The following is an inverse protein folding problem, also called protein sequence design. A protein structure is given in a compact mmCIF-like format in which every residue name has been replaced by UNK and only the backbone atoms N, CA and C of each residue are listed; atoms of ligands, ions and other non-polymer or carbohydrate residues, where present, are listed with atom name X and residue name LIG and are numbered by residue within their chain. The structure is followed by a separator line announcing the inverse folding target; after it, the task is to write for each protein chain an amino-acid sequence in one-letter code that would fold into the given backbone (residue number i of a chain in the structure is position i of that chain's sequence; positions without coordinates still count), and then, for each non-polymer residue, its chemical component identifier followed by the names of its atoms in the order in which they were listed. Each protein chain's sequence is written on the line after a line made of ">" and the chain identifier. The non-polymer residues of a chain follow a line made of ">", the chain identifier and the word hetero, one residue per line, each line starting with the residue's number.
data_IF_357764490384
#
_entry.id   IF_357764490384
#
_cell.length_a   1.000
_cell.length_b   1.000
_cell.length_c   1.000
_cell.angle_alpha   90.00
_cell.angle_beta   90.00
_cell.angle_gamma   90.00
#
_symmetry.space_group_name_H-M   'P 1'
#
loop_
_entity.id
_entity.type
_entity.pdbx_description
1 polymer ?
#
# COMPACT_ATOMS: atom_id res chain seq x y z
N UNK A 1 -34.61 15.96 47.11
CA UNK A 1 -33.38 15.86 46.63
C UNK A 1 -33.70 14.08 46.23
N UNK A 2 -33.70 14.26 45.02
CA UNK A 2 -33.86 12.81 44.10
C UNK A 2 -32.47 12.22 44.25
N UNK A 3 -32.31 10.94 44.79
CA UNK A 3 -31.12 9.81 44.47
C UNK A 3 -31.05 9.93 43.22
N UNK A 4 -29.96 10.64 42.83
CA UNK A 4 -28.79 9.51 41.13
C UNK A 4 -29.06 8.00 41.78
N UNK A 5 -29.45 7.01 41.71
CA UNK A 5 -29.10 6.03 41.65
C UNK A 5 -27.82 5.21 40.51
N UNK A 6 -26.65 5.48 40.68
CA UNK A 6 -25.58 5.63 40.58
C UNK A 6 -25.42 3.78 39.45
N UNK A 7 -25.19 3.90 38.54
CA UNK A 7 -24.78 2.71 37.63
C UNK A 7 -23.55 2.09 38.85
N UNK A 8 -23.73 0.53 38.95
CA UNK A 8 -22.57 0.31 39.75
C UNK A 8 -21.27 0.63 38.98
N UNK A 9 -20.45 1.00 39.43
CA UNK A 9 -19.09 1.55 38.92
C UNK A 9 -18.35 0.10 38.47
N UNK A 10 -17.96 -0.19 37.30
CA UNK A 10 -17.76 -1.05 36.41
C UNK A 10 -15.82 -0.64 36.72
N UNK A 11 -15.42 -2.14 37.17
CA UNK A 11 -13.67 -1.97 37.07
C UNK A 11 -13.20 -1.17 36.01
N UNK A 12 -12.34 -0.88 35.85
CA UNK A 12 -11.64 -0.09 35.27
C UNK A 12 -10.86 -0.92 34.11
N UNK A 13 -10.52 -2.41 34.23
CA UNK A 13 -10.45 -3.41 33.44
C UNK A 13 -11.45 -3.37 32.06
N UNK A 14 -12.53 -3.39 32.99
CA UNK A 14 -13.72 -3.48 31.74
C UNK A 14 -14.25 -2.02 31.36
N UNK A 15 -14.09 -0.95 32.08
CA UNK A 15 -14.21 0.45 31.32
C UNK A 15 -13.22 0.63 29.87
N UNK A 16 -11.86 -0.11 29.74
CA UNK A 16 -11.02 -0.18 29.01
C UNK A 16 -11.03 -0.85 28.09
N UNK A 17 -11.71 -2.11 28.24
CA UNK A 17 -12.45 -3.09 27.25
C UNK A 17 -13.20 -2.61 26.60
N UNK A 18 -14.70 -1.95 26.86
CA UNK A 18 -15.57 -1.47 26.12
C UNK A 18 -15.13 -0.13 25.72
N UNK A 19 -14.44 1.09 26.20
CA UNK A 19 -13.99 1.89 25.40
C UNK A 19 -13.59 1.15 23.93
N UNK A 20 -12.23 0.60 24.21
CA UNK A 20 -11.34 0.42 23.42
C UNK A 20 -12.39 -0.58 21.99
N UNK A 21 -13.75 -0.34 22.08
CA UNK A 21 -14.30 -1.02 21.11
C UNK A 21 -15.13 -0.09 20.51
N UNK A 22 -15.26 0.82 21.29
CA UNK A 22 -16.71 2.17 20.49
C UNK A 22 -15.45 3.44 19.92
N UNK A 23 -16.48 3.59 18.76
CA UNK A 23 -16.03 4.75 17.99
C UNK A 23 -15.27 5.83 18.79
N UNK A 24 -14.30 6.57 18.35
CA UNK A 24 -13.87 7.61 19.19
C UNK A 24 -14.89 8.54 19.92
N UNK A 25 -15.99 9.07 19.22
CA UNK A 25 -16.67 10.13 19.42
C UNK A 25 -17.62 9.22 20.63
N UNK A 26 -17.85 8.05 20.38
CA UNK A 26 -19.05 7.39 21.67
C UNK A 26 -17.97 7.11 22.89
N UNK A 27 -17.22 6.49 22.96
CA UNK A 27 -16.27 6.47 24.15
C UNK A 27 -15.90 7.72 24.61
N UNK A 28 -16.00 9.01 24.03
CA UNK A 28 -15.78 10.53 24.33
C UNK A 28 -16.93 10.81 24.98
N UNK A 29 -18.09 10.59 24.67
CA UNK A 29 -19.47 10.78 25.60
C UNK A 29 -20.22 9.87 26.46
N UNK A 30 -19.44 8.51 26.85
CA UNK A 30 -19.22 7.60 27.86
C UNK A 30 -18.84 8.30 29.19
N UNK A 31 -17.93 9.72 29.24
CA UNK A 31 -17.81 10.40 30.11
C UNK A 31 -18.87 11.23 30.85
N UNK A 32 -20.36 11.33 30.14
CA UNK A 32 -20.87 11.25 30.99
C UNK A 32 -21.77 10.76 32.02
N UNK A 33 -21.48 9.26 31.97
CA UNK A 33 -21.65 8.16 32.41
C UNK A 33 -21.13 8.33 34.22
N UNK A 34 -20.05 8.49 34.27
CA UNK A 34 -19.04 9.08 35.81
C UNK A 34 -17.76 9.24 35.21
N UNK A 35 -17.16 10.13 36.92
CA UNK A 35 -16.26 10.35 36.20
C UNK A 35 -15.22 9.73 36.03
N UNK A 36 -15.28 7.89 36.59
CA UNK A 36 -14.27 7.14 36.00
C UNK A 36 -14.00 6.97 34.63
N UNK A 37 -15.12 6.58 33.92
CA UNK A 37 -15.46 6.59 32.27
C UNK A 37 -14.32 8.38 32.05
N UNK A 38 -14.95 8.94 32.20
CA UNK A 38 -14.34 10.26 31.68
C UNK A 38 -12.62 10.24 31.79
N UNK A 39 -12.44 10.00 32.99
CA UNK A 39 -10.88 9.14 32.80
C UNK A 39 -10.18 8.01 32.28
N UNK A 40 -10.61 6.86 32.17
CA UNK A 40 -10.23 6.07 31.48
C UNK A 40 -10.51 6.34 29.99
N UNK A 41 -11.22 7.01 29.62
CA UNK A 41 -11.35 7.55 27.91
C UNK A 41 -9.90 8.37 28.00
N UNK A 42 -9.39 9.51 28.68
CA UNK A 42 -8.23 10.05 28.00
C UNK A 42 -7.02 9.00 28.37
N UNK A 43 -6.79 7.79 28.96
CA UNK A 43 -5.86 6.83 28.65
C UNK A 43 -6.19 5.99 27.56
N UNK A 44 -6.94 6.04 26.87
CA UNK A 44 -7.08 5.45 25.34
C UNK A 44 -5.44 5.39 24.78
N UNK A 45 -4.76 4.11 24.15
CA UNK A 45 -3.64 4.21 24.06
C UNK A 45 -4.18 4.16 21.93
N UNK A 46 -5.84 3.96 21.47
CA UNK A 46 -5.98 4.01 20.66
C UNK A 46 -6.68 5.59 19.98
N UNK A 47 -6.68 6.44 19.14
CA UNK A 47 -7.19 7.47 18.65
C UNK A 47 -7.65 7.42 17.03
N UNK A 48 -8.99 6.90 16.66
CA UNK A 48 -9.35 6.74 15.47
C UNK A 48 -10.32 8.57 14.89
N UNK A 49 -10.09 8.89 14.29
CA UNK A 49 -10.36 10.56 13.72
C UNK A 49 -11.38 10.22 12.65
N UNK A 50 -11.02 8.96 12.49
CA UNK A 50 -12.01 8.55 10.78
C UNK A 50 -13.50 8.39 11.40
N UNK A 51 -14.64 8.87 10.73
CA UNK A 51 -15.35 8.92 11.13
C UNK A 51 -15.79 7.08 10.15
N UNK A 52 -16.04 5.96 10.42
CA UNK A 52 -17.15 5.04 9.81
C UNK A 52 -18.22 5.46 9.68
N UNK A 53 -18.74 5.55 8.44
CA UNK A 53 -20.47 5.94 8.81
C UNK A 53 -21.52 4.84 9.42
N UNK A 54 -22.33 4.89 9.84
CA UNK A 54 -22.81 4.24 11.07
C UNK A 54 -23.31 2.83 10.05
N UNK A 55 -23.46 1.71 10.73
CA UNK A 55 -24.02 -0.14 9.15
C UNK A 55 -25.17 0.56 8.82
N UNK A 56 -26.35 1.46 9.27
CA UNK A 56 -27.35 2.14 9.00
C UNK A 56 -27.15 3.48 8.06
N UNK A 57 -25.97 3.73 7.69
CA UNK A 57 -25.88 4.90 7.20
C UNK A 57 -25.35 4.33 5.37
N UNK A 58 -24.79 2.93 5.29
CA UNK A 58 -24.15 2.36 4.07
C UNK A 58 -25.46 2.41 2.79
N UNK A 59 -26.79 2.67 3.11
CA UNK A 59 -28.01 3.11 2.27
C UNK A 59 -28.08 4.58 1.63
N UNK A 60 -27.36 5.94 2.20
CA UNK A 60 -26.86 7.32 2.47
C UNK A 60 -26.70 7.19 0.54
N UNK A 61 -26.42 8.45 0.23
CA UNK A 61 -25.90 8.98 -1.12
C UNK A 61 -24.32 8.99 -0.61
N UNK A 62 -23.26 8.62 -1.44
CA UNK A 62 -21.60 8.65 -0.48
C UNK A 62 -21.63 10.47 0.09
N UNK A 63 -22.65 11.29 -0.72
CA UNK A 63 -22.54 13.14 -0.10
C UNK A 63 -23.22 12.94 0.99
N UNK A 64 -23.84 11.96 1.88
CA UNK A 64 -24.20 12.17 2.75
C UNK A 64 -23.24 11.21 4.09
N UNK A 65 -22.54 10.37 3.60
CA UNK A 65 -22.31 9.60 4.78
C UNK A 65 -20.60 10.07 4.70
N UNK A 66 -20.53 11.28 4.21
CA UNK A 66 -19.24 12.36 4.41
C UNK A 66 -19.12 13.65 5.37
N UNK A 67 -20.63 13.62 6.56
CA UNK A 67 -20.65 14.06 7.46
C UNK A 67 -20.69 13.90 8.40
N UNK A 68 -19.26 13.80 9.15
CA UNK A 68 -18.59 14.14 10.24
C UNK A 68 -17.36 13.84 9.97
N UNK A 69 -16.80 14.79 9.44
CA UNK A 69 -15.21 15.21 10.10
C UNK A 69 -14.98 15.44 11.76
N UNK A 70 -14.46 15.57 12.08
CA UNK A 70 -13.66 15.79 13.07
C UNK A 70 -13.20 17.16 13.34
N UNK A 71 -14.09 17.51 14.29
CA UNK A 71 -13.56 19.40 13.80
C UNK A 71 -12.14 19.85 14.14
N UNK A 72 -11.42 20.39 13.96
CA UNK A 72 -10.41 20.53 14.29
C UNK A 72 -10.01 20.93 15.96
N UNK A 73 -10.64 21.70 16.19
CA UNK A 73 -10.79 22.26 17.90
C UNK A 73 -11.32 20.60 18.77
N UNK A 74 -11.80 19.92 18.40
CA UNK A 74 -11.80 18.57 19.37
C UNK A 74 -10.65 17.87 18.65
N UNK A 75 -10.15 18.29 17.48
CA UNK A 75 -8.68 17.52 17.79
C UNK A 75 -7.48 18.11 18.34
N UNK A 76 -7.39 19.63 18.28
CA UNK A 76 -6.37 19.81 19.11
C UNK A 76 -7.02 19.53 20.64
N UNK A 77 -8.31 19.61 21.22
CA UNK A 77 -8.29 19.27 22.71
C UNK A 77 -8.19 17.90 23.16
N UNK A 78 -8.14 16.95 21.95
CA UNK A 78 -7.68 15.87 22.54
C UNK A 78 -6.82 15.51 22.32
N UNK A 79 -5.67 15.81 21.45
CA UNK A 79 -4.24 15.67 21.17
C UNK A 79 -3.37 16.33 21.94
N UNK A 80 -4.02 17.96 22.13
CA UNK A 80 -2.70 18.74 22.51
C UNK A 80 -2.74 19.03 24.13
N UNK A 81 -3.91 18.73 24.59
CA UNK A 81 -4.54 18.97 25.95
C UNK A 81 -5.15 18.08 26.79
N UNK A 82 -5.89 17.03 26.26
CA UNK A 82 -6.63 15.90 27.34
C UNK A 82 -6.10 14.62 27.80
N UNK A 83 -5.02 14.02 26.82
CA UNK A 83 -4.46 12.74 26.46
C UNK A 83 -3.02 12.95 26.71
N UNK A 84 -2.53 13.08 28.25
CA UNK A 84 -1.62 12.97 29.25
C UNK A 84 -0.69 12.18 28.70
N UNK A 85 -1.00 10.61 28.46
CA UNK A 85 -0.93 9.28 28.24
C UNK A 85 -0.06 8.88 26.95
N UNK A 86 0.53 8.02 27.29
CA UNK A 86 1.13 7.47 25.82
C UNK A 86 0.32 6.99 24.64
N UNK A 87 0.27 7.62 23.36
CA UNK A 87 -0.66 7.39 22.37
C UNK A 87 0.13 5.90 21.49
N UNK A 88 -1.03 5.09 21.44
CA UNK A 88 -0.23 3.95 20.51
C UNK A 88 -0.56 3.90 19.25
N UNK A 89 -1.75 4.55 18.77
CA UNK A 89 -2.28 4.45 17.72
C UNK A 89 -2.77 5.96 17.29
N UNK A 90 -2.68 6.43 16.25
CA UNK A 90 -3.24 7.47 15.57
C UNK A 90 -3.80 7.62 14.39
N UNK A 91 -5.23 7.37 13.88
CA UNK A 91 -5.52 7.33 12.99
C UNK A 91 -6.35 9.03 12.13
N UNK A 92 -5.73 9.48 11.27
CA UNK A 92 -6.08 11.11 11.15
C UNK A 92 -6.34 11.25 9.28
N UNK A 93 -7.76 11.36 8.41
CA UNK A 93 -8.00 12.05 7.94
C UNK A 93 -8.45 13.38 7.64
N UNK A 94 -7.39 13.96 7.07
CA UNK A 94 -7.22 15.47 6.71
C UNK A 94 -8.15 16.19 5.99
N UNK A 95 -8.83 16.99 6.46
CA UNK A 95 -8.98 17.78 5.13
C UNK A 95 -8.36 19.12 4.91
N UNK A 96 -8.34 19.85 4.01
CA UNK A 96 -7.87 21.32 3.57
C UNK A 96 -8.09 22.15 4.85
N UNK A 97 -9.01 22.07 5.66
CA UNK A 97 -9.71 22.97 6.58
C UNK A 97 -8.70 22.64 8.09
N UNK A 98 -8.26 21.40 7.65
CA UNK A 98 -7.15 20.68 9.29
C UNK A 98 -5.99 20.93 9.10
N UNK A 99 -5.36 20.98 7.90
CA UNK A 99 -4.04 20.97 7.27
C UNK A 99 -2.90 22.32 8.42
N UNK A 100 -3.80 23.40 9.01
CA UNK A 100 -3.00 23.81 9.67
C UNK A 100 -2.70 23.21 11.18
N UNK A 101 -3.57 22.17 11.32
CA UNK A 101 -3.38 21.94 12.68
C UNK A 101 -2.19 20.68 12.80
N UNK A 102 -1.74 20.06 11.78
CA UNK A 102 -1.07 18.64 11.40
C UNK A 102 0.11 19.06 12.40
N UNK A 103 1.18 20.35 11.96
CA UNK A 103 2.25 20.56 12.70
C UNK A 103 2.27 20.51 13.90
N UNK A 104 0.96 20.89 14.67
CA UNK A 104 0.91 20.47 16.50
C UNK A 104 0.85 19.79 16.76
N UNK A 105 -0.11 18.78 15.97
CA UNK A 105 -0.26 17.77 16.12
C UNK A 105 0.51 16.73 16.27
N UNK A 106 1.97 17.03 15.20
CA UNK A 106 3.20 15.82 14.64
C UNK A 106 3.88 15.99 15.89
N UNK A 107 4.18 17.49 16.57
CA UNK A 107 4.96 17.70 17.29
C UNK A 107 4.70 17.06 18.83
N UNK A 108 3.39 17.16 19.12
CA UNK A 108 2.92 16.76 20.20
C UNK A 108 3.02 14.90 20.44
N UNK A 109 2.86 14.28 18.97
CA UNK A 109 2.19 13.21 18.86
C UNK A 109 3.78 11.91 18.84
N UNK A 110 4.94 13.06 19.05
CA UNK A 110 6.62 12.61 18.99
C UNK A 110 7.32 12.60 20.41
N UNK A 111 6.58 12.77 21.07
CA UNK A 111 6.94 13.12 22.81
C UNK A 111 5.44 11.99 23.60
N UNK A 112 5.06 11.14 22.72
CA UNK A 112 3.76 10.02 23.38
C UNK A 112 4.12 8.92 22.86
N UNK A 113 5.20 9.04 22.70
CA UNK A 113 6.00 7.11 22.12
C UNK A 113 4.93 6.41 21.16
N UNK A 114 4.53 7.26 19.98
CA UNK A 114 3.44 6.64 19.43
C UNK A 114 3.65 5.16 18.35
N UNK A 115 3.29 4.27 18.26
CA UNK A 115 3.87 3.15 17.41
C UNK A 115 3.09 2.83 16.27
N UNK A 116 1.80 3.35 16.09
CA UNK A 116 0.93 3.27 14.51
C UNK A 116 0.37 4.68 14.32
N UNK A 117 1.31 5.50 12.84
CA UNK A 117 0.32 6.45 12.53
C UNK A 117 -0.11 6.37 11.57
N UNK A 118 -0.99 6.78 11.13
CA UNK A 118 -1.71 6.82 9.87
C UNK A 118 -2.48 8.51 9.60
N UNK A 119 -1.53 8.88 9.05
CA UNK A 119 -2.05 10.16 8.53
C UNK A 119 -2.00 11.01 6.65
N UNK A 120 -3.35 10.75 6.43
CA UNK A 120 -3.75 10.70 4.91
C UNK A 120 -4.55 12.12 4.44
N UNK A 121 -3.90 13.38 3.28
CA UNK A 121 -4.73 14.29 3.20
C UNK A 121 -5.81 13.64 1.93
N UNK A 122 -7.48 14.02 2.12
CA UNK A 122 -8.12 13.98 1.21
C UNK A 122 -8.18 15.63 0.52
N UNK A 123 -7.58 15.32 -0.40
CA UNK A 123 -8.20 16.64 -1.26
C UNK A 123 -8.65 16.00 -2.53
N UNK A 124 -10.09 17.24 -2.78
CA UNK A 124 -10.81 16.85 -3.56
C UNK A 124 -10.32 16.91 -5.80
N UNK A 125 -9.30 17.91 -5.80
CA UNK A 125 -8.44 18.13 -6.50
C UNK A 125 -6.32 17.24 -6.18
N UNK A 126 -5.81 17.71 -7.42
CA UNK A 126 -4.43 17.01 -7.49
C UNK A 126 -3.18 17.61 -6.70
N UNK A 127 -3.73 18.83 -5.78
CA UNK A 127 -2.76 19.27 -5.86
C UNK A 127 -1.43 18.83 -5.30
N UNK A 128 0.26 19.80 -5.15
CA UNK A 128 1.27 19.19 -5.11
C UNK A 128 1.34 18.36 -3.36
N UNK A 129 2.02 17.46 -2.83
CA UNK A 129 2.04 16.89 -1.76
C UNK A 129 2.28 18.03 -0.56
N UNK A 130 1.50 17.60 0.73
CA UNK A 130 1.64 18.97 2.07
C UNK A 130 2.84 18.82 2.50
N UNK A 131 3.90 20.09 2.91
CA UNK A 131 4.77 20.00 3.82
C UNK A 131 4.43 19.23 5.02
N UNK A 132 5.33 18.04 5.55
CA UNK A 132 5.27 17.34 6.44
C UNK A 132 6.13 17.68 7.86
N UNK A 133 5.81 17.97 8.97
CA UNK A 133 6.65 18.64 10.29
C UNK A 133 8.08 17.51 10.60
N UNK A 134 9.07 17.73 10.69
CA UNK A 134 10.11 17.49 11.02
C UNK A 134 9.62 16.17 12.34
N UNK A 135 8.74 16.72 13.18
CA UNK A 135 8.96 15.96 14.27
C UNK A 135 8.43 14.30 14.24
N UNK A 136 8.18 14.13 12.67
CA UNK A 136 8.26 12.40 12.38
C UNK A 136 9.06 11.76 12.54
N UNK A 137 10.44 12.23 12.51
CA UNK A 137 11.91 11.53 12.33
C UNK A 137 12.21 11.34 13.81
N UNK A 138 11.30 12.35 14.78
CA UNK A 138 11.43 11.71 16.08
C UNK A 138 10.49 10.55 16.60
N UNK A 139 9.52 10.26 16.10
CA UNK A 139 8.64 9.36 16.45
C UNK A 139 9.63 7.85 16.38
N UNK A 140 10.30 7.42 17.64
CA UNK A 140 11.49 5.85 17.28
C UNK A 140 10.57 4.80 17.94
N UNK A 141 9.15 5.09 18.16
CA UNK A 141 8.76 3.87 18.96
C UNK A 141 7.94 3.49 17.82
N UNK A 142 7.66 4.25 16.25
CA UNK A 142 7.01 3.80 15.38
C UNK A 142 7.28 1.98 14.49
N UNK A 143 6.12 1.38 14.40
CA UNK A 143 6.04 0.26 14.45
C UNK A 143 5.19 0.31 13.21
N UNK A 144 4.11 1.15 12.75
CA UNK A 144 3.53 1.07 11.47
C UNK A 144 3.75 2.78 10.96
N UNK A 145 3.95 3.15 10.08
CA UNK A 145 3.74 4.56 9.37
C UNK A 145 3.15 4.32 7.74
N UNK A 146 1.62 5.15 8.06
CA UNK A 146 0.93 5.17 6.56
C UNK A 146 0.96 6.59 6.56
N UNK A 147 1.78 7.06 5.52
CA UNK A 147 1.45 8.77 4.75
C UNK A 147 0.81 8.69 3.72
N UNK A 148 -0.36 10.12 3.73
CA UNK A 148 -0.95 9.84 2.15
C UNK A 148 -1.05 11.58 1.84
N UNK A 149 -0.10 11.69 0.78
CA UNK A 149 -0.27 13.02 0.19
C UNK A 149 0.70 14.21 0.98
N UNK A 150 1.75 13.74 1.14
CA UNK A 150 3.10 14.66 2.46
C UNK A 150 4.06 14.70 1.47
N UNK A 151 5.13 15.41 1.55
CA UNK A 151 6.04 15.90 1.24
C UNK A 151 6.84 15.79 2.45
N UNK A 152 7.77 14.63 2.59
CA UNK A 152 8.39 14.42 3.64
C UNK A 152 9.46 15.39 3.86
N UNK A 153 10.38 16.10 5.19
CA UNK A 153 11.08 16.85 4.89
C UNK A 153 12.72 16.27 4.84
N UNK A 154 13.70 17.22 4.69
CA UNK A 154 14.99 16.51 4.69
C UNK A 154 14.95 15.89 5.89
N UNK A 155 15.83 14.65 5.76
CA UNK A 155 16.21 13.70 7.34
C UNK A 155 17.43 14.68 7.99
N UNK A 156 17.14 14.47 9.68
CA UNK A 156 18.42 15.34 10.24
C UNK A 156 19.61 14.34 10.31
N UNK A 157 20.90 15.07 9.96
CA UNK A 157 22.19 14.53 9.75
C UNK A 157 22.11 12.94 10.71
N UNK A 158 21.57 13.14 11.74
CA UNK A 158 21.52 11.73 12.56
C UNK A 158 20.48 10.84 12.57
N UNK A 159 19.60 11.59 11.68
CA UNK A 159 18.65 10.50 11.87
C UNK A 159 18.70 8.89 11.16
N UNK A 160 19.12 7.71 12.62
CA UNK A 160 19.39 6.36 11.98
C UNK A 160 18.27 5.64 11.29
N UNK A 161 17.25 6.20 10.80
CA UNK A 161 15.73 5.54 10.48
C UNK A 161 14.86 5.28 11.74
N UNK A 162 13.58 4.16 11.22
CA UNK A 162 13.09 3.91 12.30
C UNK A 162 13.52 2.70 12.95
N UNK A 163 13.89 2.74 14.20
CA UNK A 163 14.68 1.66 14.73
C UNK A 163 13.46 -0.24 14.77
N UNK A 164 11.77 0.54 15.35
CA UNK A 164 11.00 -0.32 15.44
C UNK A 164 9.91 -0.52 14.18
N UNK A 165 10.24 0.51 12.76
CA UNK A 165 9.27 -0.20 11.92
C UNK A 165 9.10 -1.28 11.11
N UNK A 166 7.97 -1.45 11.04
CA UNK A 166 7.83 -3.41 10.21
C UNK A 166 6.71 -2.76 9.17
N UNK A 167 5.99 -1.86 9.20
CA UNK A 167 5.17 -1.44 8.17
C UNK A 167 5.47 0.03 7.66
N UNK A 168 5.44 0.43 6.17
CA UNK A 168 5.40 1.58 5.42
C UNK A 168 4.90 1.46 4.49
N UNK A 169 3.50 2.81 4.86
CA UNK A 169 2.88 2.30 3.11
C UNK A 169 2.97 4.37 3.47
N UNK A 170 2.83 4.75 1.88
CA UNK A 170 3.16 5.78 1.41
C UNK A 170 2.76 5.75 -0.09
N UNK A 171 1.64 6.82 -0.06
CA UNK A 171 1.05 7.15 -1.17
C UNK A 171 0.53 9.13 -1.26
N UNK A 172 0.90 9.34 -2.86
CA UNK A 172 1.27 10.13 -3.76
C UNK A 172 2.24 11.23 -2.68
N UNK A 173 3.17 10.29 -1.78
CA UNK A 173 4.64 10.90 -1.35
C UNK A 173 5.33 12.01 -2.03
N UNK A 174 5.91 12.93 -1.33
CA UNK A 174 7.35 13.81 -2.48
C UNK A 174 8.43 13.35 -1.27
N UNK A 175 9.44 13.82 -2.20
CA UNK A 175 10.59 13.51 -1.19
C UNK A 175 11.71 14.64 -2.23
N UNK A 176 12.73 15.39 -1.17
CA UNK A 176 13.17 15.91 -1.77
C UNK A 176 14.38 15.39 -2.69
N UNK A 177 15.03 14.31 -2.22
CA UNK A 177 15.96 13.59 -3.32
C UNK A 177 15.69 12.29 -3.20
N UNK A 178 16.41 11.70 -4.09
CA UNK A 178 16.41 9.87 -3.62
C UNK A 178 16.98 9.34 -2.73
N UNK A 179 17.99 10.21 -1.97
CA UNK A 179 18.25 9.64 -0.99
C UNK A 179 17.65 9.63 0.23
N UNK A 180 17.03 10.56 0.37
CA UNK A 180 16.13 10.38 1.46
C UNK A 180 15.29 9.01 1.41
N UNK A 181 14.62 8.66 0.27
CA UNK A 181 13.43 7.97 -0.16
C UNK A 181 14.20 6.24 0.57
N UNK A 182 15.42 6.04 -0.24
CA UNK A 182 16.47 5.65 0.06
C UNK A 182 17.08 5.17 1.58
N UNK A 183 17.35 6.09 2.50
CA UNK A 183 17.84 6.29 3.82
C UNK A 183 16.66 5.84 4.38
N UNK A 184 15.35 5.91 4.39
CA UNK A 184 14.18 5.99 4.95
C UNK A 184 14.04 4.52 5.07
N UNK A 185 14.17 3.41 3.55
CA UNK A 185 13.75 2.20 3.47
C UNK A 185 15.11 1.26 4.51
N UNK A 186 16.34 1.77 3.63
CA UNK A 186 17.55 0.89 4.33
C UNK A 186 18.05 0.95 5.85
N UNK A 187 17.37 1.81 6.10
CA UNK A 187 18.00 2.65 8.01
C UNK A 187 16.69 2.19 8.96
N UNK A 188 15.66 1.37 8.23
CA UNK A 188 14.79 0.45 8.98
C UNK A 188 14.88 -0.52 9.20
N UNK A 189 15.61 -1.28 9.93
CA UNK A 189 16.02 -2.68 9.69
C UNK A 189 15.09 -3.77 10.25
N UNK A 190 13.85 -3.72 10.85
CA UNK A 190 12.91 -4.17 11.13
C UNK A 190 11.61 -4.24 10.03
N UNK A 191 11.78 -3.21 8.71
CA UNK A 191 10.92 -3.01 8.03
C UNK A 191 10.71 -4.66 7.45
N UNK A 192 9.30 -5.08 7.65
CA UNK A 192 8.61 -6.08 6.85
C UNK A 192 7.96 -5.96 5.70
N UNK A 193 7.17 -4.85 5.68
CA UNK A 193 5.84 -4.61 4.54
C UNK A 193 6.03 -2.92 4.16
N UNK A 194 6.58 -2.95 2.83
CA UNK A 194 6.73 -1.22 1.93
C UNK A 194 5.56 -1.79 1.29
N UNK A 195 4.87 -0.72 1.12
CA UNK A 195 3.69 0.24 0.29
C UNK A 195 3.81 1.59 -0.25
N UNK A 196 4.01 1.70 -1.33
CA UNK A 196 4.30 2.68 -2.22
C UNK A 196 3.50 2.95 -3.66
N UNK A 197 3.46 3.92 -3.55
CA UNK A 197 1.68 4.26 -4.37
C UNK A 197 1.99 6.00 -5.44
N UNK A 198 2.44 6.17 -6.30
CA UNK A 198 2.56 7.53 -6.81
C UNK A 198 3.68 8.07 -5.96
N UNK A 199 4.70 7.79 -6.10
CA UNK A 199 5.93 8.44 -5.13
C UNK A 199 6.45 9.20 -6.26
N UNK A 200 6.90 10.59 -5.61
CA UNK A 200 8.08 11.84 -6.37
C UNK A 200 9.14 12.21 -5.68
N UNK A 201 9.97 12.50 -6.43
CA UNK A 201 11.04 12.54 -6.10
C UNK A 201 11.97 14.23 -6.69
N UNK A 202 12.47 15.00 -5.78
CA UNK A 202 12.89 16.64 -6.93
C UNK A 202 12.14 17.16 -7.45
N UNK A 203 10.68 17.48 -7.25
CA UNK A 203 9.68 17.56 -8.36
C UNK A 203 9.44 19.31 -8.39
N UNK A 204 10.52 20.34 -7.63
CA UNK A 204 11.14 21.37 -7.40
C UNK A 204 11.78 21.74 -8.72
N UNK A 205 12.51 20.99 -9.70
CA UNK A 205 13.24 21.10 -10.62
C UNK A 205 12.25 21.65 -11.61
N UNK A 206 12.09 22.72 -12.44
CA UNK A 206 11.72 22.85 -13.52
C UNK A 206 12.35 22.53 -14.73
N UNK A 207 12.18 22.00 -15.61
CA UNK A 207 12.61 21.77 -17.06
C UNK A 207 14.18 21.15 -17.31
N UNK A 208 14.28 19.55 -17.16
CA UNK A 208 15.33 19.80 -18.09
C UNK A 208 14.94 18.46 -19.46
N UNK A 209 15.20 18.26 -20.66
CA UNK A 209 14.80 17.35 -21.65
C UNK A 209 15.34 16.45 -21.39
N UNK A 210 15.36 15.22 -20.37
CA UNK A 210 15.55 13.84 -20.61
C UNK A 210 14.71 13.23 -19.98
N UNK A 211 14.63 12.16 -19.96
CA UNK A 211 13.91 11.02 -19.10
C UNK A 211 13.71 11.29 -17.43
N UNK A 212 12.71 11.88 -17.01
CA UNK A 212 12.76 12.74 -16.20
C UNK A 212 12.33 11.87 -14.93
N UNK A 213 13.02 10.64 -15.14
CA UNK A 213 12.53 9.54 -13.62
C UNK A 213 14.04 9.74 -12.68
N UNK A 214 14.41 10.08 -11.41
CA UNK A 214 14.86 9.72 -10.54
C UNK A 214 15.40 8.54 -10.05
N UNK A 215 16.69 8.20 -10.14
CA UNK A 215 17.57 6.25 -9.90
C UNK A 215 17.33 6.54 -8.58
N UNK A 216 16.68 5.22 -7.67
CA UNK A 216 16.22 4.97 -6.54
C UNK A 216 17.11 3.65 -6.11
N UNK A 217 18.21 3.57 -5.26
CA UNK A 217 18.55 1.87 -5.00
C UNK A 217 18.11 1.69 -3.86
N UNK A 218 17.00 0.81 -3.90
CA UNK A 218 16.16 -0.17 -2.31
C UNK A 218 17.24 -1.30 -2.11
N UNK A 219 17.64 -0.83 -0.98
CA UNK A 219 17.91 -1.84 -0.05
C UNK A 219 17.19 -2.25 1.01
N UNK A 220 17.02 -3.58 1.53
CA UNK A 220 16.78 -4.07 2.59
C UNK A 220 17.04 -5.30 2.83
N UNK A 221 17.18 -6.15 3.51
CA UNK A 221 17.40 -7.00 4.37
C UNK A 221 16.76 -8.12 5.39
N UNK A 222 15.27 -7.13 5.48
CA UNK A 222 13.94 -7.68 6.50
C UNK A 222 12.94 -7.58 5.55
N UNK A 223 12.43 -6.59 4.86
CA UNK A 223 11.22 -6.65 3.68
C UNK A 223 11.16 -8.13 3.24
N UNK A 224 9.89 -8.64 3.58
CA UNK A 224 9.06 -9.85 3.09
C UNK A 224 8.10 -9.45 1.76
N UNK A 225 7.44 -8.01 2.18
CA UNK A 225 6.85 -7.57 1.60
C UNK A 225 6.43 -6.15 0.93
N UNK A 226 6.43 -6.40 -0.50
CA UNK A 226 6.99 -4.93 -1.15
C UNK A 226 5.33 -4.88 -2.31
N UNK A 227 4.98 -3.48 -2.04
CA UNK A 227 3.90 -3.04 -2.94
C UNK A 227 4.52 -2.00 -3.67
N UNK A 228 4.73 -1.46 -4.95
CA UNK A 228 4.85 -0.61 -5.66
C UNK A 228 3.97 -0.04 -7.24
N UNK A 229 3.11 0.53 -6.87
CA UNK A 229 1.49 0.95 -7.42
C UNK A 229 1.68 2.56 -8.08
N UNK A 230 1.06 2.96 -9.24
CA UNK A 230 1.22 4.15 -9.21
C UNK A 230 2.28 4.87 -10.06
N UNK A 231 1.61 6.25 -11.26
CA UNK A 231 2.67 6.98 -11.82
C UNK A 231 3.53 7.86 -10.64
N UNK A 232 4.84 7.75 -11.09
CA UNK A 232 5.65 8.43 -9.99
C UNK A 232 6.88 9.27 -11.18
N UNK A 233 7.73 9.53 -10.54
CA UNK A 233 8.70 9.92 -11.28
C UNK A 233 10.18 8.98 -10.77
N UNK A 234 9.68 8.40 -10.45
CA UNK A 234 10.97 6.84 -9.65
C UNK A 234 11.20 5.81 -10.79
N UNK A 235 12.69 5.50 -11.16
CA UNK A 235 13.15 4.36 -11.46
C UNK A 235 14.13 3.91 -10.36
N UNK A 236 13.25 2.32 -9.93
CA UNK A 236 14.44 1.57 -9.15
C UNK A 236 15.32 1.24 -10.23
N UNK A 237 16.69 1.32 -9.31
CA UNK A 237 17.79 0.51 -10.18
C UNK A 237 18.33 0.22 -8.91
N UNK A 238 19.41 -1.33 -9.72
CA UNK A 238 20.58 -1.40 -8.33
C UNK A 238 20.31 -2.25 -7.01
N UNK A 239 18.38 -2.36 -7.28
CA UNK A 239 17.66 -2.94 -6.17
C UNK A 239 18.35 -4.29 -5.24
N UNK A 240 18.55 -4.79 -3.86
CA UNK A 240 18.81 -5.84 -3.24
C UNK A 240 17.87 -6.06 -1.95
N UNK A 241 16.49 -7.10 -2.55
CA UNK A 241 15.74 -7.19 -1.75
C UNK A 241 15.60 -9.12 -1.51
N UNK A 242 16.49 -9.57 -0.67
CA UNK A 242 16.45 -11.14 -0.65
C UNK A 242 16.06 -11.77 -0.18
N UNK A 243 14.69 -10.93 1.01
CA UNK A 243 13.78 -11.76 1.65
C UNK A 243 12.57 -11.05 1.23
N UNK A 244 12.43 -10.82 -0.01
CA UNK A 244 10.59 -10.32 -0.25
C UNK A 244 10.30 -11.71 -0.52
N UNK A 245 9.49 -12.13 -0.57
CA UNK A 245 8.31 -13.45 -0.60
C UNK A 245 7.42 -13.31 -1.51
N UNK A 246 6.73 -11.85 -0.98
CA UNK A 246 5.27 -11.46 -1.94
C UNK A 246 5.35 -10.33 -2.70
N UNK A 247 5.39 -9.85 -3.67
CA UNK A 247 5.31 -8.37 -4.32
C UNK A 247 4.04 -8.34 -4.94
N UNK A 248 3.23 -7.10 -5.01
CA UNK A 248 2.27 -6.68 -6.15
C UNK A 248 3.50 -5.74 -6.95
N UNK A 249 3.16 -5.88 -7.79
CA UNK A 249 3.91 -4.97 -8.67
C UNK A 249 2.89 -3.94 -10.09
N UNK A 250 2.60 -2.74 -10.17
CA UNK A 250 1.70 -2.30 -10.99
C UNK A 250 2.63 -1.94 -12.03
N UNK A 251 2.31 -2.17 -13.45
CA UNK A 251 3.34 -1.87 -14.86
C UNK A 251 3.43 -0.04 -15.20
N UNK A 252 2.52 0.72 -14.13
CA UNK A 252 3.42 2.13 -13.79
C UNK A 252 4.37 1.85 -13.51
N UNK A 253 5.00 1.58 -12.82
CA UNK A 253 6.33 1.40 -11.97
C UNK A 253 7.30 1.34 -13.35
N UNK A 254 7.30 0.98 -14.28
CA UNK A 254 7.97 0.85 -15.56
C UNK A 254 9.04 1.96 -15.41
N UNK A 255 10.24 1.95 -15.62
CA UNK A 255 11.05 0.83 -15.96
C UNK A 255 11.42 -0.19 -14.72
N UNK A 256 11.26 0.46 -13.71
CA UNK A 256 11.45 -0.65 -12.32
C UNK A 256 11.45 -2.13 -11.88
N UNK A 257 10.39 -2.28 -12.91
CA UNK A 257 9.68 -3.73 -12.48
C UNK A 257 10.80 -4.76 -12.87
N UNK A 258 11.49 -4.71 -14.22
CA UNK A 258 12.59 -6.18 -14.13
C UNK A 258 13.61 -5.81 -12.85
N UNK A 259 14.17 -4.35 -12.62
CA UNK A 259 15.52 -4.29 -11.67
C UNK A 259 14.65 -4.95 -10.10
N UNK A 260 13.21 -4.61 -10.19
CA UNK A 260 12.81 -5.24 -8.52
C UNK A 260 12.54 -6.51 -8.95
N UNK A 261 12.20 -6.97 -9.90
CA UNK A 261 12.06 -8.54 -10.13
C UNK A 261 13.80 -9.44 -9.61
N UNK A 262 14.08 -8.42 -10.61
CA UNK A 262 15.49 -8.95 -10.45
C UNK A 262 16.36 -9.20 -9.32
N UNK A 263 15.97 -8.20 -8.44
CA UNK A 263 16.18 -8.02 -6.93
C UNK A 263 15.51 -9.15 -6.04
N UNK A 264 14.44 -9.59 -5.95
CA UNK A 264 13.59 -10.65 -5.73
C UNK A 264 13.67 -11.76 -6.23
N UNK A 265 14.66 -12.44 -7.33
CA UNK A 265 14.30 -13.86 -7.91
C UNK A 265 14.39 -14.46 -7.17
N UNK A 266 15.18 -14.82 -6.09
CA UNK A 266 15.72 -15.78 -4.92
C UNK A 266 14.69 -16.42 -3.94
N UNK A 267 13.78 -15.22 -3.72
CA UNK A 267 13.15 -15.35 -2.62
C UNK A 267 11.58 -15.21 -3.08
N UNK A 268 10.80 -14.28 -4.31
CA UNK A 268 9.93 -14.11 -4.64
C UNK A 268 9.14 -15.57 -4.75
N UNK A 269 8.26 -15.66 -3.71
CA UNK A 269 7.32 -17.02 -4.16
C UNK A 269 5.86 -16.55 -4.32
N UNK A 270 5.28 -15.24 -4.20
CA UNK A 270 3.87 -14.90 -4.33
C UNK A 270 3.89 -13.22 -5.63
N UNK A 271 3.62 -13.49 -6.44
CA UNK A 271 3.78 -12.41 -7.35
C UNK A 271 2.03 -12.11 -7.59
N UNK A 272 1.84 -10.80 -7.60
CA UNK A 272 0.54 -10.32 -8.02
C UNK A 272 0.93 -8.44 -9.26
N UNK A 273 0.60 -8.96 -10.56
CA UNK A 273 1.44 -8.22 -11.40
C UNK A 273 0.49 -7.37 -11.96
N UNK A 274 0.26 -6.38 -12.22
CA UNK A 274 -0.99 -5.36 -13.23
C UNK A 274 -0.53 -4.37 -14.45
N UNK A 275 -0.80 -4.99 -15.32
CA UNK A 275 -0.45 -4.97 -16.78
C UNK A 275 -1.64 -3.64 -16.50
N UNK A 276 -0.78 -2.18 -16.95
CA UNK A 276 -2.16 -1.14 -17.45
C UNK A 276 -1.50 -1.15 -18.74
N UNK A 277 -2.69 -0.36 -19.64
CA UNK A 277 -2.68 -0.53 -20.83
C UNK A 277 -1.38 0.79 -21.28
N UNK A 278 -0.04 0.70 -21.64
CA UNK A 278 0.49 1.65 -21.85
C UNK A 278 1.13 0.85 -23.53
N UNK A 279 1.63 1.78 -24.47
CA UNK A 279 2.29 1.79 -25.42
C UNK A 279 3.10 0.47 -25.48
N UNK A 280 3.41 -0.42 -25.10
CA UNK A 280 4.75 -0.80 -25.09
C UNK A 280 5.03 -2.02 -25.95
N UNK A 281 6.83 -2.14 -26.48
CA UNK A 281 6.56 -3.56 -27.24
C UNK A 281 6.62 -4.34 -26.42
N UNK A 282 6.75 -5.85 -26.80
CA UNK A 282 6.97 -6.88 -25.93
C UNK A 282 8.85 -6.79 -25.76
N UNK A 283 9.60 -6.74 -26.36
CA UNK A 283 11.24 -6.26 -26.31
C UNK A 283 11.05 -5.72 -25.11
N UNK A 284 10.73 -4.64 -24.76
CA UNK A 284 11.25 -3.77 -23.40
C UNK A 284 10.74 -4.89 -21.99
N UNK A 285 9.33 -4.99 -22.32
CA UNK A 285 8.98 -6.09 -21.29
C UNK A 285 9.81 -6.94 -20.73
N UNK A 286 10.39 -8.10 -21.49
CA UNK A 286 11.00 -9.38 -21.39
C UNK A 286 12.33 -9.05 -21.31
N UNK A 287 12.96 -7.45 -21.27
CA UNK A 287 14.41 -7.79 -21.27
C UNK A 287 14.77 -7.16 -19.65
N UNK A 288 15.64 -8.06 -19.68
CA UNK A 288 16.19 -7.82 -17.93
C UNK A 288 15.34 -8.67 -16.61
N UNK A 289 14.66 -9.35 -17.82
CA UNK A 289 13.94 -10.22 -16.40
C UNK A 289 14.75 -11.32 -16.35
N UNK A 290 14.95 -12.12 -14.86
CA UNK A 290 15.73 -13.19 -14.82
C UNK A 290 15.12 -14.63 -15.34
N UNK A 291 16.20 -15.48 -16.17
CA UNK A 291 16.08 -16.71 -16.84
C UNK A 291 15.43 -17.54 -15.81
N UNK A 292 15.22 -17.37 -14.49
CA UNK A 292 14.49 -18.63 -13.67
C UNK A 292 13.70 -18.34 -12.25
N UNK A 293 12.77 -18.24 -11.66
CA UNK A 293 11.97 -18.17 -10.67
C UNK A 293 11.63 -19.16 -9.83
N UNK A 294 12.76 -19.86 -9.58
CA UNK A 294 12.54 -21.21 -8.18
C UNK A 294 11.47 -21.19 -7.29
N UNK A 295 11.70 -20.21 -6.83
CA UNK A 295 10.48 -20.36 -5.72
C UNK A 295 8.83 -19.93 -6.05
N UNK A 296 8.88 -18.99 -7.05
CA UNK A 296 7.65 -19.03 -7.22
C UNK A 296 6.24 -19.17 -7.26
N UNK A 297 5.55 -19.73 -6.72
CA UNK A 297 4.82 -20.70 -6.78
C UNK A 297 3.10 -20.12 -7.29
N UNK A 298 2.57 -18.87 -6.85
CA UNK A 298 1.40 -18.17 -7.08
C UNK A 298 1.70 -16.81 -8.15
N UNK A 299 1.15 -16.91 -9.13
CA UNK A 299 0.59 -15.80 -10.16
C UNK A 299 0.02 -15.47 -10.30
N UNK A 300 -0.56 -14.05 -9.97
CA UNK A 300 -1.51 -13.21 -10.62
C UNK A 300 -1.34 -12.38 -11.12
N UNK A 301 -2.15 -12.00 -12.59
CA UNK A 301 -1.74 -11.07 -13.73
C UNK A 301 -2.77 -10.35 -13.67
N UNK A 302 -3.08 -8.94 -13.61
CA UNK A 302 -4.08 -8.22 -14.21
C UNK A 302 -3.83 -8.07 -15.80
N UNK A 303 -4.18 -8.47 -16.82
CA UNK A 303 -4.32 -8.03 -18.20
C UNK A 303 -5.22 -7.38 -18.95
N UNK A 304 -5.33 -7.17 -20.16
CA UNK A 304 -5.71 -6.61 -21.09
C UNK A 304 -5.46 -7.71 -22.22
N UNK A 305 -6.01 -8.83 -22.85
CA UNK A 305 -5.66 -9.68 -23.61
C UNK A 305 -6.33 -8.76 -25.21
N UNK A 306 -6.59 -7.64 -25.37
CA UNK A 306 -6.51 -7.22 -26.54
C UNK A 306 -4.97 -6.68 -26.85
N UNK A 307 -4.14 -6.95 -26.20
CA UNK A 307 -2.73 -6.25 -25.86
C UNK A 307 -1.67 -7.77 -25.75
N UNK A 308 -0.92 -7.67 -27.71
CA UNK A 308 0.37 -8.92 -27.00
C UNK A 308 1.02 -8.90 -26.09
N UNK A 309 1.70 -7.81 -25.36
CA UNK A 309 3.07 -7.77 -24.82
C UNK A 309 2.35 -7.82 -23.37
N UNK A 310 1.47 -7.89 -22.69
CA UNK A 310 0.93 -8.43 -21.39
C UNK A 310 1.14 -9.95 -21.78
N UNK A 311 0.62 -10.42 -22.88
CA UNK A 311 -0.02 -12.09 -23.01
C UNK A 311 1.27 -12.66 -23.01
N UNK A 312 2.47 -12.02 -23.80
CA UNK A 312 4.05 -12.46 -24.02
C UNK A 312 4.52 -12.35 -22.57
N UNK A 313 4.55 -11.46 -21.87
CA UNK A 313 5.58 -11.36 -20.27
C UNK A 313 4.72 -12.55 -19.86
N UNK A 314 3.04 -12.59 -19.72
CA UNK A 314 2.50 -13.90 -18.94
C UNK A 314 3.44 -15.29 -19.08
N UNK A 315 3.46 -15.18 -20.45
CA UNK A 315 3.70 -16.48 -20.79
C UNK A 315 5.32 -16.44 -21.05
N UNK A 316 5.75 -15.56 -20.54
CA UNK A 316 7.62 -15.43 -20.01
C UNK A 316 7.79 -15.83 -18.99
N UNK A 317 6.66 -15.45 -17.68
CA UNK A 317 6.93 -16.25 -16.42
C UNK A 317 6.86 -17.88 -16.16
N UNK A 318 5.59 -17.93 -17.43
CA UNK A 318 4.80 -19.39 -17.01
C UNK A 318 6.37 -20.64 -17.67
N UNK A 319 7.10 -19.81 -18.12
CA UNK A 319 8.11 -20.68 -18.70
C UNK A 319 9.09 -20.57 -17.99
N UNK A 320 9.53 -19.07 -17.13
CA UNK A 320 10.82 -18.76 -16.18
C UNK A 320 10.14 -19.86 -14.48
N UNK A 321 9.27 -20.03 -14.41
CA UNK A 321 8.99 -20.21 -12.95
C UNK A 321 8.16 -21.47 -12.90
N UNK A 322 9.57 -23.06 -12.74
CA UNK A 322 9.21 -24.30 -12.87
C UNK A 322 8.11 -24.42 -12.12
N UNK A 323 8.27 -24.15 -10.48
CA UNK A 323 7.53 -24.43 -9.65
C UNK A 323 6.07 -23.80 -9.38
N UNK A 324 5.86 -23.41 -10.54
CA UNK A 324 4.26 -21.99 -10.68
C UNK A 324 3.09 -23.22 -10.81
N UNK A 325 2.56 -23.53 -9.14
CA UNK A 325 0.83 -24.48 -9.23
C UNK A 325 -0.18 -23.65 -9.50
N UNK A 326 0.15 -22.01 -9.25
CA UNK A 326 -1.36 -21.43 -9.08
C UNK A 326 -1.06 -20.02 -10.42
N UNK A 327 -1.60 -20.43 -11.09
CA UNK A 327 -1.82 -18.88 -12.09
C UNK A 327 -3.48 -18.32 -11.92
N UNK A 328 -3.50 -17.30 -11.61
CA UNK A 328 -4.96 -16.40 -11.29
C UNK A 328 -4.46 -15.07 -12.25
N UNK A 329 -5.57 -14.92 -13.54
CA UNK A 329 -5.88 -14.22 -14.59
C UNK A 329 -7.16 -13.21 -13.96
N UNK A 330 -7.43 -11.89 -14.24
CA UNK A 330 -7.78 -11.10 -14.24
C UNK A 330 -8.10 -10.13 -15.53
N UNK A 331 -8.87 -10.48 -16.14
CA UNK A 331 -9.02 -9.86 -17.13
C UNK A 331 -9.50 -7.96 -17.25
N UNK A 332 -9.15 -7.44 -18.15
CA UNK A 332 -9.95 -5.71 -17.85
C UNK A 332 -9.84 -5.72 -19.19
N UNK A 333 -10.00 -6.33 -20.77
CA UNK A 333 -10.10 -6.21 -21.65
C UNK A 333 -11.62 -5.58 -21.92
N UNK A 334 -11.20 -4.57 -22.87
CA UNK A 334 -12.13 -3.21 -22.71
C UNK A 334 -13.50 -3.93 -24.38
N UNK A 335 -14.25 -5.08 -24.53
CA UNK A 335 -15.20 -5.18 -25.06
C UNK A 335 -14.96 -4.18 -26.33
N UNK A 336 -15.44 -3.11 -26.13
CA UNK A 336 -15.43 -2.21 -27.27
C UNK A 336 -14.25 -1.84 -28.65
N UNK A 337 -13.48 -2.84 -28.32
CA UNK A 337 -11.91 -2.53 -28.89
C UNK A 337 -11.23 -4.01 -29.86
N UNK A 338 -12.28 -4.21 -30.34
CA UNK A 338 -12.04 -5.42 -30.85
C UNK A 338 -10.88 -5.84 -31.41
N UNK A 339 -9.41 -6.20 -31.32
CA UNK A 339 -8.52 -6.40 -32.21
C UNK A 339 -8.31 -7.96 -32.91
N UNK A 340 -7.62 -7.89 -34.20
CA UNK A 340 -7.06 -8.69 -34.59
C UNK A 340 -6.49 -10.18 -33.86
N UNK A 341 -7.17 -11.39 -33.94
CA UNK A 341 -6.05 -12.26 -33.15
C UNK A 341 -4.56 -12.39 -33.41
N UNK A 342 -4.03 -12.29 -32.11
CA UNK A 342 -1.96 -12.70 -31.85
C UNK A 342 -2.33 -13.74 -32.05
N UNK A 343 -1.73 -14.21 -33.37
CA UNK A 343 -0.98 -15.60 -33.11
C UNK A 343 -0.24 -16.10 -31.97
N UNK A 344 -1.02 -16.94 -31.27
CA UNK A 344 0.15 -17.68 -30.24
C UNK A 344 0.55 -19.01 -29.90
N UNK A 345 1.80 -18.96 -31.43
CA UNK A 345 1.64 -20.17 -32.10
C UNK A 345 2.53 -21.02 -31.07
N UNK A 346 1.89 -22.15 -30.74
CA UNK A 346 2.03 -23.11 -29.34
C UNK A 346 3.75 -24.10 -29.50
N UNK A 347 4.00 -23.81 -31.17
CA UNK A 347 5.35 -24.35 -31.13
C UNK A 347 6.43 -23.68 -30.34
N UNK A 348 6.64 -22.23 -30.46
CA UNK A 348 6.98 -21.08 -29.91
C UNK A 348 7.30 -21.56 -28.17
N UNK A 349 6.51 -22.36 -27.92
CA UNK A 349 6.41 -22.13 -26.41
C UNK A 349 6.71 -23.34 -25.60
N UNK A 350 7.55 -24.26 -26.06
CA UNK A 350 8.15 -25.34 -25.30
C UNK A 350 8.19 -25.33 -24.21
N UNK A 351 7.71 -26.43 -23.04
CA UNK A 351 7.92 -26.60 -21.63
C UNK A 351 7.22 -25.26 -20.84
N UNK A 352 5.60 -25.42 -20.86
CA UNK A 352 5.31 -23.95 -20.45
C UNK A 352 4.67 -24.65 -19.23
N UNK A 353 4.72 -24.45 -17.82
CA UNK A 353 3.60 -24.69 -16.74
C UNK A 353 3.61 -26.03 -16.47
N UNK A 354 4.84 -26.79 -16.20
CA UNK A 354 5.13 -28.12 -16.07
C UNK A 354 4.53 -28.70 -14.93
N UNK A 355 4.55 -28.14 -13.39
CA UNK A 355 3.55 -27.97 -12.16
C UNK A 355 2.35 -27.09 -12.06
N UNK A 356 1.81 -26.60 -13.00
CA UNK A 356 0.96 -25.73 -12.70
C UNK A 356 -0.47 -26.76 -12.06
N UNK A 357 -1.11 -26.33 -10.89
CA UNK A 357 -2.51 -27.08 -10.75
C UNK A 357 -3.41 -26.41 -10.61
N UNK A 358 -3.75 -25.35 -10.51
CA UNK A 358 -4.93 -24.24 -10.60
C UNK A 358 -4.63 -23.10 -11.20
N UNK A 359 -5.57 -22.73 -12.33
CA UNK A 359 -5.84 -22.44 -12.98
C UNK A 359 -7.16 -20.91 -13.01
N UNK A 360 -7.41 -19.94 -12.65
CA UNK A 360 -8.58 -19.28 -12.26
C UNK A 360 -8.58 -18.04 -12.99
N UNK A 361 -9.33 -17.39 -14.18
CA UNK A 361 -9.49 -16.57 -15.16
C UNK A 361 -10.74 -16.07 -14.26
N UNK A 362 -10.68 -14.87 -14.37
CA UNK A 362 -12.23 -13.79 -14.14
C UNK A 362 -12.78 -12.89 -14.81
N UNK A 363 -13.57 -12.27 -15.12
CA UNK A 363 -14.21 -11.26 -15.86
C UNK A 363 -14.20 -12.00 -18.11
N UNK A 364 -13.55 -12.77 -18.44
CA UNK A 364 -13.34 -13.54 -19.32
C UNK A 364 -14.67 -13.24 -20.03
N UNK A 365 -14.33 -12.65 -21.44
CA UNK A 365 -15.49 -12.47 -22.17
C UNK A 365 -15.85 -13.53 -23.49
N UNK A 366 -14.37 -14.24 -23.72
CA UNK A 366 -14.38 -15.39 -24.64
C UNK A 366 -14.38 -15.36 -25.53
N UNK A 367 -13.29 -14.05 -25.91
CA UNK A 367 -12.56 -13.54 -27.05
C UNK A 367 -11.29 -14.44 -27.75
N UNK A 368 -11.21 -14.36 -28.99
CA UNK A 368 -9.92 -14.85 -29.95
C UNK A 368 -8.91 -15.08 -28.50
N UNK A 369 -8.26 -14.05 -28.13
CA UNK A 369 -6.73 -14.18 -27.52
C UNK A 369 -7.03 -14.73 -26.40
N UNK A 370 -8.15 -14.76 -25.59
CA UNK A 370 -8.17 -15.35 -24.42
C UNK A 370 -8.27 -17.20 -24.41
N UNK A 371 -9.34 -16.84 -25.19
CA UNK A 371 -9.78 -18.53 -25.98
C UNK A 371 -8.06 -19.48 -25.92
N UNK A 372 -7.68 -18.23 -27.12
CA UNK A 372 -6.43 -19.25 -28.04
C UNK A 372 -5.20 -19.59 -26.67
N UNK A 373 -4.97 -18.29 -25.61
CA UNK A 373 -4.11 -18.63 -24.48
C UNK A 373 -4.74 -19.68 -23.98
N UNK A 374 -6.25 -19.71 -23.18
CA UNK A 374 -6.62 -21.11 -22.50
C UNK A 374 -6.48 -22.01 -23.15
N UNK A 375 -6.36 -22.41 -24.68
CA UNK A 375 -5.99 -23.80 -25.16
C UNK A 375 -4.75 -23.93 -24.86
N UNK A 376 -3.77 -23.08 -25.49
CA UNK A 376 -2.25 -22.99 -25.30
C UNK A 376 -2.12 -23.27 -24.05
N UNK A 377 -2.33 -22.90 -22.35
CA UNK A 377 -1.68 -23.37 -21.39
C UNK A 377 -2.87 -24.74 -21.17
N UNK A 378 -3.92 -25.51 -21.41
CA UNK A 378 -4.91 -26.77 -21.38
C UNK A 378 -3.35 -27.88 -22.38
N UNK A 379 -3.16 -27.50 -23.33
CA UNK A 379 -2.44 -28.39 -24.12
C UNK A 379 -0.82 -28.38 -23.38
N UNK A 380 -0.47 -27.90 -22.40
CA UNK A 380 0.53 -28.24 -21.96
C UNK A 380 0.29 -28.55 -20.60
N UNK A 381 -0.18 -27.79 -19.88
CA UNK A 381 -0.18 -27.78 -17.82
C UNK A 381 -0.95 -29.35 -18.10
N UNK A 382 -0.45 -30.10 -17.42
CA UNK A 382 -0.70 -31.77 -17.62
C UNK A 382 -1.26 -32.13 -16.41
N UNK A 383 -1.21 -31.09 -15.23
CA UNK A 383 -1.22 -31.31 -14.00
C UNK A 383 -2.59 -30.67 -13.44
N UNK A 384 -3.49 -30.21 -13.95
CA UNK A 384 -4.70 -29.33 -13.75
C UNK A 384 -5.48 -30.24 -12.81
N UNK A 385 -5.79 -29.74 -11.70
CA UNK A 385 -6.74 -30.02 -10.82
C UNK A 385 -8.41 -29.80 -11.11
N UNK A 386 -9.35 -30.09 -10.89
CA UNK A 386 -10.69 -29.75 -10.76
C UNK A 386 -11.23 -28.47 -9.12
N UNK A 387 -11.19 -27.71 -9.51
CA UNK A 387 -11.63 -26.96 -7.96
C UNK A 387 -12.89 -27.16 -7.38
N UNK A 388 -12.56 -27.99 -6.43
CA UNK A 388 -13.03 -28.38 -5.44
C UNK A 388 -14.05 -27.34 -4.74
#
# INVERSE_FOLDING_TARGET
>A
MASRRGIPELPWELQDAILARLPLRDAARSSVLSSSWGRSWRHLGELDFVSSPPPAAASLPVAAATAVACDKAAIDAILLHQHPGPVQRVRLRVTDELLPGVPAWMASLSEKGIQSLDLTVRAMYRPPPHPMHRSIFACRALRRLSLGRFALPAAPEHFAGFPALATLSLTGTAFRNARDLEALVAMSPRLEELRMCCIAVDVDCREHGGDGRRKVRMVSSSLRFLRIDGMGNVEFVGARLPRVSQADLAQASYPSAPNLLSAMVTSLETLDYYYYALPLSPTKLLKGLPSSYKNLKRLKVHLDFNHAPPILSTLNFLRTAPNLTQLVIQDFTDDSYAQSPYPLAAELYGNLCPSLLFLQMSYVTSQNNEMDFIRLILSKARMLQDPR
#
